data_IF_139033414296
#
_entry.id   IF_139033414296
#
_cell.length_a   1.000
_cell.length_b   1.000
_cell.length_c   1.000
_cell.angle_alpha   90.00
_cell.angle_beta   90.00
_cell.angle_gamma   90.00
#
_symmetry.space_group_name_H-M   'P 1'
#
loop_
_entity.id
_entity.type
_entity.pdbx_description
1 polymer ?
#
# COMPACT_ATOMS: atom_id res chain seq x y z
N UNK A 1 8.14 26.04 14.17
CA UNK A 1 7.67 24.58 13.27
C UNK A 1 7.70 23.36 14.41
N UNK A 2 6.92 22.68 14.04
CA UNK A 2 6.77 21.42 14.81
C UNK A 2 8.38 20.36 14.76
N UNK A 3 8.95 19.95 15.20
CA UNK A 3 10.35 19.00 14.71
C UNK A 3 9.66 17.91 13.89
N UNK A 4 10.71 17.91 12.48
CA UNK A 4 9.96 16.43 11.75
C UNK A 4 10.02 15.53 11.77
N UNK A 5 9.62 14.55 11.69
CA UNK A 5 10.25 13.31 11.70
C UNK A 5 10.62 12.87 10.84
N UNK A 6 12.10 12.32 10.34
CA UNK A 6 12.32 11.73 9.20
C UNK A 6 12.28 10.62 9.06
N UNK A 7 11.43 9.65 9.74
CA UNK A 7 11.00 8.48 9.56
C UNK A 7 9.54 8.65 8.90
N UNK A 8 8.82 9.55 8.95
CA UNK A 8 7.61 9.73 8.29
C UNK A 8 7.82 11.01 7.22
N UNK A 9 8.65 11.86 7.36
CA UNK A 9 9.38 12.50 5.61
C UNK A 9 9.53 11.27 4.91
N UNK A 10 10.47 10.01 5.26
CA UNK A 10 11.26 9.35 4.08
C UNK A 10 9.70 8.44 4.30
N UNK A 11 8.57 9.01 3.88
CA UNK A 11 7.09 8.02 3.55
C UNK A 11 6.67 8.67 2.20
N UNK A 12 7.05 10.10 2.26
CA UNK A 12 6.64 10.41 0.86
C UNK A 12 5.50 10.92 0.83
N UNK A 13 4.74 10.89 1.35
CA UNK A 13 3.49 11.24 1.91
C UNK A 13 2.61 12.45 1.53
N UNK A 14 1.63 12.35 0.20
CA UNK A 14 1.02 13.51 0.28
C UNK A 14 0.27 14.32 1.64
N UNK A 15 -0.01 15.98 1.26
CA UNK A 15 -0.14 16.35 2.42
C UNK A 15 -1.41 15.54 3.65
N UNK A 16 -2.61 15.34 3.07
CA UNK A 16 -3.44 14.69 4.25
C UNK A 16 -2.55 13.52 5.15
N UNK A 17 -2.57 12.17 4.12
CA UNK A 17 -1.47 11.49 4.21
C UNK A 17 -0.35 11.39 5.18
N UNK A 18 0.63 12.74 5.01
CA UNK A 18 1.74 13.43 5.99
C UNK A 18 1.04 13.97 7.48
N UNK A 19 -0.04 15.08 7.41
CA UNK A 19 -0.84 15.07 8.80
C UNK A 19 -1.73 14.19 9.40
N UNK A 20 -2.08 13.02 8.73
CA UNK A 20 -2.86 11.93 9.52
C UNK A 20 -1.25 11.54 10.08
N UNK A 21 -0.26 10.69 9.66
CA UNK A 21 1.11 9.94 10.57
C UNK A 21 1.16 10.81 11.11
N UNK A 22 1.37 12.03 11.67
CA UNK A 22 1.90 13.26 12.46
C UNK A 22 0.99 13.03 13.50
N UNK A 23 -0.27 13.22 13.25
CA UNK A 23 -1.27 12.92 14.20
C UNK A 23 -1.25 11.49 15.32
N UNK A 24 -1.27 10.70 14.21
CA UNK A 24 -1.08 9.15 14.85
C UNK A 24 0.15 8.79 15.60
N UNK A 25 0.93 9.52 15.07
CA UNK A 25 2.18 9.52 16.20
C UNK A 25 2.52 10.34 17.57
N UNK A 26 2.03 11.43 17.56
CA UNK A 26 1.76 12.17 18.45
C UNK A 26 1.24 11.65 19.59
N UNK A 27 0.15 10.73 19.15
CA UNK A 27 -0.73 9.97 20.18
C UNK A 27 -0.22 8.29 20.55
N UNK A 28 0.77 7.81 19.52
CA UNK A 28 1.15 7.17 19.76
C UNK A 28 2.44 6.53 19.08
N UNK A 29 3.44 7.12 20.18
CA UNK A 29 4.98 7.61 19.89
C UNK A 29 6.04 5.95 19.25
N UNK A 30 5.12 4.82 19.83
CA UNK A 30 6.00 3.69 19.86
C UNK A 30 5.75 3.17 18.02
N UNK A 31 4.34 3.36 17.65
CA UNK A 31 4.20 3.20 16.19
C UNK A 31 5.24 3.29 15.09
N UNK A 32 5.47 2.21 14.27
CA UNK A 32 6.10 1.93 13.58
C UNK A 32 5.76 1.97 11.76
N UNK A 33 5.79 3.10 10.95
CA UNK A 33 4.91 2.82 9.61
C UNK A 33 5.98 2.08 8.63
N UNK A 34 5.32 0.94 8.18
CA UNK A 34 6.05 0.44 7.14
C UNK A 34 6.05 0.25 5.98
N UNK A 35 4.84 1.15 5.42
CA UNK A 35 5.38 1.52 4.08
C UNK A 35 4.48 3.09 3.85
N UNK A 36 4.93 3.93 2.56
CA UNK A 36 4.28 4.76 2.34
C UNK A 36 4.14 5.09 0.63
N UNK A 37 4.58 5.98 0.36
CA UNK A 37 4.15 6.05 -0.88
C UNK A 37 5.55 4.94 -2.13
N UNK A 38 4.91 4.24 -2.79
CA UNK A 38 5.52 3.61 -3.51
C UNK A 38 5.67 4.09 -5.04
N UNK A 39 7.21 4.13 -5.54
CA UNK A 39 7.14 4.06 -7.09
C UNK A 39 6.50 2.66 -7.54
N UNK A 40 6.30 2.63 -8.86
CA UNK A 40 5.95 2.05 -9.93
C UNK A 40 6.87 0.42 -9.60
N UNK A 41 8.19 0.44 -9.44
CA UNK A 41 8.81 -0.58 -9.35
C UNK A 41 8.56 -1.23 -8.01
N UNK A 42 8.69 -0.58 -6.58
CA UNK A 42 8.31 -0.55 -5.29
C UNK A 42 6.73 -1.76 -5.40
N UNK A 43 5.64 -0.77 -6.19
CA UNK A 43 4.38 -1.54 -5.94
C UNK A 43 4.30 -2.89 -6.84
N UNK A 44 4.92 -2.94 -8.15
CA UNK A 44 5.29 -4.25 -8.57
C UNK A 44 6.06 -5.62 -8.02
N UNK A 45 6.67 -5.18 -6.94
CA UNK A 45 7.49 -6.24 -6.27
C UNK A 45 6.77 -6.18 -5.06
N UNK A 46 6.10 -5.39 -4.33
CA UNK A 46 4.66 -5.71 -3.42
C UNK A 46 3.75 -6.60 -3.79
N UNK A 47 3.35 -6.76 -5.57
CA UNK A 47 2.56 -7.70 -5.86
C UNK A 47 3.26 -8.74 -6.15
N UNK A 48 4.10 -9.03 -6.94
CA UNK A 48 4.93 -10.20 -6.85
C UNK A 48 5.39 -10.85 -5.93
N UNK A 49 5.79 -10.35 -4.72
CA UNK A 49 5.55 -11.05 -3.35
C UNK A 49 4.73 -12.09 -3.18
N UNK A 50 2.94 -11.79 -3.51
CA UNK A 50 2.25 -12.21 -3.36
C UNK A 50 1.83 -13.23 -4.25
N UNK A 51 2.10 -13.05 -5.46
CA UNK A 51 1.98 -13.65 -6.32
C UNK A 51 2.45 -14.68 -6.73
N UNK A 52 4.01 -15.18 -6.07
CA UNK A 52 4.78 -16.21 -6.25
C UNK A 52 3.94 -17.34 -5.43
N UNK A 53 3.31 -17.03 -4.63
CA UNK A 53 2.58 -17.59 -3.71
C UNK A 53 1.01 -17.94 -3.95
N UNK A 54 0.42 -17.50 -4.59
CA UNK A 54 -0.57 -17.32 -5.00
C UNK A 54 -1.20 -16.62 -6.41
N UNK A 55 -0.68 -16.94 -7.53
CA UNK A 55 -0.99 -16.95 -8.70
C UNK A 55 -2.36 -15.54 -9.13
N UNK A 56 -3.19 -15.98 -8.45
CA UNK A 56 -4.52 -15.31 -8.00
C UNK A 56 -4.90 -13.85 -7.76
N UNK A 57 -3.83 -13.80 -6.60
CA UNK A 57 -3.58 -12.72 -5.67
C UNK A 57 -3.98 -11.54 -6.45
N UNK A 58 -4.04 -10.96 -7.33
CA UNK A 58 -4.45 -9.34 -7.93
C UNK A 58 -6.14 -9.30 -7.51
N UNK A 59 -6.71 -10.82 -8.27
CA UNK A 59 -8.12 -10.36 -8.83
C UNK A 59 -8.75 -10.79 -7.19
N UNK A 60 -7.86 -11.53 -6.30
CA UNK A 60 -8.91 -11.53 -5.09
C UNK A 60 -8.25 -10.24 -4.04
N UNK A 61 -7.13 -9.69 -4.41
CA UNK A 61 -7.51 -8.36 -3.40
C UNK A 61 -7.23 -7.16 -3.60
N UNK A 62 -7.11 -6.90 -4.87
CA UNK A 62 -7.21 -5.27 -5.50
C UNK A 62 -8.36 -5.34 -6.54
N UNK A 63 -9.20 -3.69 -5.80
CA UNK A 63 -10.45 -3.86 -6.90
C UNK A 63 -10.47 -4.17 -7.95
N UNK A 64 -11.53 -4.27 -9.01
CA UNK A 64 -11.79 -4.43 -10.04
C UNK A 64 -11.25 -3.26 -10.97
N UNK A 65 -10.58 -2.90 -11.50
CA UNK A 65 -10.28 -2.17 -12.43
C UNK A 65 -9.40 -2.27 -13.82
N UNK A 66 -9.28 -1.71 -15.19
CA UNK A 66 -8.58 -1.87 -15.88
C UNK A 66 -7.01 -2.10 -15.70
N UNK A 67 -5.86 -1.47 -14.68
CA UNK A 67 -4.65 -1.81 -14.35
C UNK A 67 -4.77 -3.20 -13.45
N UNK A 68 -5.65 -3.64 -12.60
CA UNK A 68 -5.51 -4.73 -11.37
C UNK A 68 -5.75 -6.25 -13.05
N UNK A 69 -6.31 -5.48 -13.61
CA UNK A 69 -7.16 -7.08 -14.76
C UNK A 69 -5.67 -7.15 -15.86
N UNK A 70 -5.20 -5.79 -16.34
CA UNK A 70 -4.00 -6.17 -17.00
C UNK A 70 -2.72 -6.79 -16.90
N UNK A 71 -2.60 -6.53 -15.02
CA UNK A 71 -1.21 -6.80 -13.97
C UNK A 71 -1.72 -8.54 -14.18
N UNK A 72 -3.18 -8.84 -13.85
CA UNK A 72 -3.40 -10.37 -13.68
C UNK A 72 -3.32 -10.76 -15.19
N UNK A 73 -3.74 -10.64 -15.96
CA UNK A 73 -3.64 -11.25 -17.39
C UNK A 73 -2.31 -11.46 -17.93
N UNK A 74 -1.21 -10.45 -17.10
CA UNK A 74 0.41 -10.46 -17.28
C UNK A 74 0.50 -11.86 -16.68
N UNK A 75 0.31 -12.09 -15.39
CA UNK A 75 0.56 -12.54 -14.68
C UNK A 75 0.19 -14.12 -15.22
N UNK A 76 -1.61 -14.46 -15.33
CA UNK A 76 -2.09 -15.65 -16.36
C UNK A 76 -1.38 -15.92 -17.68
N UNK A 77 -1.05 -14.90 -18.54
CA UNK A 77 -0.09 -15.62 -19.56
C UNK A 77 1.12 -15.89 -19.76
N UNK A 78 1.69 -15.78 -18.29
CA UNK A 78 3.70 -15.77 -18.14
C UNK A 78 3.38 -17.03 -17.41
N UNK A 79 2.67 -18.08 -17.25
CA UNK A 79 2.94 -19.36 -16.07
C UNK A 79 4.09 -19.75 -16.26
N UNK A 80 4.87 -19.54 -16.77
CA UNK A 80 6.59 -19.80 -16.13
C UNK A 80 7.33 -18.72 -15.62
N UNK A 81 7.06 -17.86 -15.24
CA UNK A 81 7.93 -16.64 -14.39
C UNK A 81 7.16 -17.42 -13.14
N UNK A 82 8.11 -17.57 -12.32
CA UNK A 82 7.41 -18.43 -10.56
C UNK A 82 8.46 -17.81 -9.74
N UNK A 83 9.51 -16.99 -10.24
CA UNK A 83 10.16 -16.05 -8.89
C UNK A 83 9.91 -14.72 -9.07
N UNK A 84 9.98 -14.33 -8.17
CA UNK A 84 9.39 -12.35 -7.45
C UNK A 84 9.66 -11.75 -8.50
N UNK A 85 11.28 -11.91 -8.74
CA UNK A 85 11.65 -10.75 -9.65
C UNK A 85 11.20 -10.74 -10.97
N UNK A 86 11.06 -11.87 -11.95
CA UNK A 86 10.66 -12.10 -12.89
C UNK A 86 9.29 -11.22 -12.91
N UNK A 87 8.31 -12.02 -11.85
CA UNK A 87 7.25 -11.67 -11.99
C UNK A 87 6.98 -9.86 -11.56
N UNK A 88 7.85 -9.58 -10.77
CA UNK A 88 8.27 -7.70 -10.43
C UNK A 88 8.14 -7.07 -11.84
N UNK A 89 9.33 -7.68 -12.66
CA UNK A 89 9.55 -7.04 -13.79
C UNK A 89 8.87 -6.67 -15.07
N UNK A 90 7.97 -8.43 -14.86
CA UNK A 90 6.46 -8.20 -15.70
C UNK A 90 5.42 -7.15 -15.60
N UNK A 91 4.86 -7.09 -14.15
CA UNK A 91 4.06 -5.84 -13.97
C UNK A 91 4.78 -4.75 -13.63
N UNK A 92 5.67 -4.87 -13.46
CA UNK A 92 6.17 -3.33 -13.81
C UNK A 92 6.34 -3.10 -15.26
N UNK A 93 6.32 -4.09 -16.18
CA UNK A 93 6.29 -3.50 -17.50
C UNK A 93 4.61 -2.76 -18.01
N UNK A 94 3.77 -3.67 -17.30
CA UNK A 94 2.30 -3.36 -17.51
C UNK A 94 2.08 -2.09 -16.51
N UNK A 95 2.62 -1.59 -15.22
CA UNK A 95 2.40 -0.54 -14.89
C UNK A 95 2.72 0.78 -15.55
N UNK A 96 3.95 0.40 -16.51
CA UNK A 96 4.75 1.31 -17.41
C UNK A 96 4.03 1.93 -18.46
N UNK A 97 2.69 0.73 -19.02
CA UNK A 97 1.41 1.41 -19.66
C UNK A 97 0.56 2.39 -19.47
N UNK A 98 0.52 2.34 -17.96
CA UNK A 98 -0.57 3.27 -17.32
C UNK A 98 -0.30 4.75 -16.88
N UNK A 99 -1.11 5.80 -17.13
CA UNK A 99 -0.92 7.29 -16.67
C UNK A 99 -1.08 7.12 -14.82
N UNK A 100 -0.57 8.15 -13.94
CA UNK A 100 -0.40 8.30 -13.02
C UNK A 100 -1.89 8.47 -11.88
N UNK A 101 -2.67 8.83 -12.88
CA UNK A 101 -4.32 9.00 -12.50
C UNK A 101 -4.91 7.51 -12.59
N UNK A 102 -4.44 6.85 -13.45
CA UNK A 102 -5.03 4.51 -13.60
C UNK A 102 -4.77 4.03 -12.44
N UNK A 103 -2.99 4.27 -12.40
CA UNK A 103 -2.51 3.76 -11.30
C UNK A 103 -3.10 3.95 -9.82
N UNK A 104 -3.75 5.41 -9.47
CA UNK A 104 -4.11 5.54 -8.33
C UNK A 104 -5.03 5.26 -7.85
N UNK A 105 -6.05 4.50 -9.56
CA UNK A 105 -7.17 3.21 -8.84
C UNK A 105 -7.02 2.21 -8.29
N UNK A 106 -5.65 1.75 -9.04
CA UNK A 106 -4.81 0.21 -8.24
C UNK A 106 -4.18 0.12 -7.02
N UNK A 107 -3.74 1.30 -6.37
CA UNK A 107 -2.94 1.87 -5.05
C UNK A 107 -2.94 2.83 -4.80
N UNK A 108 -3.71 3.29 -3.51
CA UNK A 108 -3.24 4.51 -3.18
C UNK A 108 -1.54 4.80 -2.70
N UNK A 109 -1.01 4.20 -2.88
CA UNK A 109 0.68 3.72 -2.19
C UNK A 109 0.90 4.79 -3.63
N UNK A 110 0.53 4.63 -4.74
CA UNK A 110 1.21 5.04 -5.89
C UNK A 110 1.03 6.51 -6.10
N UNK A 111 0.37 6.74 -5.31
CA UNK A 111 -0.45 8.44 -5.15
C UNK A 111 0.41 9.22 -3.73
N UNK A 112 0.95 8.23 -2.95
CA UNK A 112 1.26 8.78 -1.75
C UNK A 112 -0.07 9.07 -0.74
N UNK A 113 -0.89 8.31 -0.94
CA UNK A 113 -2.38 8.66 -0.23
C UNK A 113 -2.62 7.68 0.69
N UNK A 114 -1.80 6.71 0.99
CA UNK A 114 -1.58 5.67 2.12
C UNK A 114 -0.44 5.89 2.45
N UNK A 115 -0.19 4.71 4.12
CA UNK A 115 0.37 4.56 4.59
C UNK A 115 0.10 2.97 5.57
N UNK A 116 0.66 1.96 5.32
CA UNK A 116 0.90 1.15 6.38
C UNK A 116 1.55 1.15 7.79
N UNK A 117 1.00 0.55 8.85
CA UNK A 117 1.22 0.95 9.94
C UNK A 117 1.55 -0.92 10.45
N UNK A 118 2.68 -0.88 11.48
CA UNK A 118 3.27 -2.50 12.21
C UNK A 118 1.91 -2.63 13.05
N UNK A 119 1.26 -4.10 12.73
CA UNK A 119 0.50 -3.94 14.00
C UNK A 119 0.52 -4.54 15.04
N UNK A 120 -0.07 -4.15 16.21
CA UNK A 120 0.83 -4.33 17.44
C UNK A 120 -0.48 -5.09 18.01
N UNK A 121 -0.26 -5.64 19.52
CA UNK A 121 -1.40 -6.23 19.63
C UNK A 121 -1.62 -5.09 21.18
N UNK A 122 -0.67 -4.85 22.19
CA UNK A 122 -0.77 -3.74 22.92
C UNK A 122 -1.57 -2.42 22.50
N UNK A 123 -2.60 -1.91 23.18
CA UNK A 123 -3.66 -0.98 23.00
C UNK A 123 -4.33 -1.28 21.22
N UNK A 124 -4.20 -2.33 20.63
CA UNK A 124 -4.85 -2.67 19.30
C UNK A 124 -6.00 -2.18 18.83
N UNK A 125 -6.88 -1.93 19.83
CA UNK A 125 -8.21 -1.16 19.78
C UNK A 125 -8.36 0.02 19.85
N UNK A 126 -7.14 0.78 20.94
CA UNK A 126 -7.56 2.09 20.76
C UNK A 126 -6.89 2.58 19.08
N UNK A 127 -5.40 2.18 19.40
CA UNK A 127 -5.25 2.59 18.10
C UNK A 127 -5.46 1.99 16.59
N UNK A 128 -6.18 1.23 16.48
CA UNK A 128 -7.27 0.98 15.34
C UNK A 128 -8.47 2.37 15.18
N UNK A 129 -8.94 2.76 17.04
CA UNK A 129 -9.90 3.58 16.70
C UNK A 129 -9.46 4.82 16.34
N UNK A 130 -8.25 5.23 16.98
CA UNK A 130 -7.68 6.59 16.27
C UNK A 130 -7.10 6.61 15.07
N UNK A 131 -6.74 5.70 14.29
CA UNK A 131 -6.57 5.80 12.89
C UNK A 131 -7.86 5.77 12.10
N UNK A 132 -9.37 5.14 12.74
CA UNK A 132 -10.40 5.74 12.03
C UNK A 132 -11.16 6.67 12.30
N UNK A 133 -10.43 7.69 13.17
CA UNK A 133 -10.74 8.77 13.57
C UNK A 133 -10.08 9.71 13.00
N UNK A 134 -9.15 9.55 11.97
CA UNK A 134 -7.70 10.27 11.40
C UNK A 134 -8.78 11.20 9.69
N UNK A 135 -8.30 12.56 10.38
CA UNK A 135 -8.95 13.46 9.51
C UNK A 135 -8.94 12.92 7.83
N UNK A 136 -9.74 13.09 6.69
CA UNK A 136 -9.64 12.18 5.67
C UNK A 136 -8.99 11.09 5.26
N UNK A 137 -9.54 10.48 5.89
CA UNK A 137 -9.38 8.80 5.95
C UNK A 137 -10.80 8.77 4.81
N UNK A 138 -10.26 8.04 3.85
CA UNK A 138 -10.80 6.97 3.18
C UNK A 138 -11.10 6.09 3.80
N UNK A 139 -10.46 4.63 4.00
CA UNK A 139 -10.49 3.78 4.56
C UNK A 139 -9.31 3.06 5.01
N UNK A 140 -9.58 2.26 6.05
CA UNK A 140 -8.82 1.38 6.86
C UNK A 140 -9.05 -0.32 6.71
N UNK A 141 -7.96 -0.74 6.56
CA UNK A 141 -7.99 -2.12 6.84
C UNK A 141 -6.67 -2.68 7.61
N UNK A 142 -7.59 -3.71 8.45
CA UNK A 142 -6.67 -4.58 9.09
C UNK A 142 -5.73 -5.79 8.40
N UNK A 143 -6.28 -6.31 7.60
CA UNK A 143 -6.01 -7.41 6.27
C UNK A 143 -6.28 -6.73 5.04
N UNK A 144 -5.19 -7.16 4.49
CA UNK A 144 -4.89 -7.69 3.02
C UNK A 144 -4.83 -8.42 2.33
N UNK A 145 -5.20 -9.24 1.58
CA UNK A 145 -4.85 -10.59 0.69
C UNK A 145 -4.45 -11.72 1.70
N UNK A 146 -5.35 -11.38 3.12
CA UNK A 146 -5.22 -12.64 4.12
C UNK A 146 -4.20 -12.20 5.03
N UNK A 147 -3.25 -11.39 4.53
CA UNK A 147 -2.32 -11.05 6.29
C UNK A 147 -2.81 -9.89 7.22
N UNK A 148 -2.41 -9.86 7.46
CA UNK A 148 -2.92 -9.01 8.73
C UNK A 148 -1.76 -7.91 8.97
N UNK A 149 -2.43 -6.44 7.92
CA UNK A 149 -1.34 -5.68 8.04
C UNK A 149 -2.47 -4.38 8.17
N UNK A 150 -1.98 -3.18 8.99
CA UNK A 150 -2.96 -1.79 9.15
C UNK A 150 -2.98 -0.80 8.15
N UNK A 151 -3.05 -0.90 7.14
CA UNK A 151 -3.21 -0.15 5.99
C UNK A 151 -4.26 0.57 5.81
N UNK A 152 -4.01 2.10 6.12
CA UNK A 152 -4.66 3.37 5.59
C UNK A 152 -4.49 4.42 4.78
N UNK A 153 -5.51 4.69 3.60
CA UNK A 153 -5.55 5.19 2.76
C UNK A 153 -6.84 6.92 2.79
N UNK A 154 -6.47 7.27 2.08
CA UNK A 154 -6.74 8.85 2.13
C UNK A 154 -7.36 9.04 0.83
N UNK A 155 -8.94 10.62 0.96
CA UNK A 155 -8.72 10.76 -0.49
C UNK A 155 -8.41 11.53 -0.76
#
# INVERSE_FOLDING_TARGET
MPETDPKIEALALNDIARNAAYQLKAKHPTLIFTSGRRDKGDQARAMASNVVSNRKWIVQTYMANDVSAACQKWVDDNPQAQVAADIAAGLLSVLNGFDDAELRHLSKHLSGDAFDVQPVTANATQIKADIRALAGLDKFLEKEGGLVRWHAQFK
#
